data_IF_291144989485
#
_entry.id   IF_291144989485
#
_cell.length_a   1.000
_cell.length_b   1.000
_cell.length_c   1.000
_cell.angle_alpha   90.00
_cell.angle_beta   90.00
_cell.angle_gamma   90.00
#
_symmetry.space_group_name_H-M   'P 1'
#
loop_
_entity.id
_entity.type
_entity.pdbx_description
1 polymer ?
#
# COMPACT_ATOMS: atom_id res chain seq x y z
N UNK A 1 40.12 6.30 9.38
CA UNK A 1 39.93 7.67 7.93
C UNK A 1 38.98 6.78 7.24
N UNK A 2 39.19 5.53 6.56
CA UNK A 2 38.40 4.21 6.12
C UNK A 2 36.59 4.20 6.33
N UNK A 3 36.77 4.43 6.97
CA UNK A 3 35.30 3.21 7.86
C UNK A 3 33.98 4.78 7.37
N UNK A 4 34.52 5.98 7.66
CA UNK A 4 33.80 6.95 7.36
C UNK A 4 33.54 7.40 6.53
N UNK A 5 34.41 7.06 5.28
CA UNK A 5 33.93 7.75 3.88
C UNK A 5 32.91 6.73 3.41
N UNK A 6 32.88 4.97 3.93
CA UNK A 6 32.12 4.20 3.82
C UNK A 6 30.76 3.98 4.15
N UNK A 7 30.62 4.97 5.34
CA UNK A 7 29.01 5.45 5.52
C UNK A 7 28.85 6.59 5.09
N UNK A 8 29.47 7.58 4.64
CA UNK A 8 29.19 8.61 4.16
C UNK A 8 28.80 8.38 2.24
N UNK A 9 29.76 7.67 2.02
CA UNK A 9 28.99 6.68 0.41
C UNK A 9 27.67 6.10 0.41
N UNK A 10 27.86 5.11 1.74
CA UNK A 10 26.43 4.50 1.66
C UNK A 10 24.99 4.92 2.19
N UNK A 11 25.66 6.28 2.75
CA UNK A 11 24.26 7.18 3.31
C UNK A 11 24.13 8.36 1.90
N UNK A 12 25.12 8.99 1.14
CA UNK A 12 24.42 9.59 -0.50
C UNK A 12 23.89 8.41 -1.45
N UNK A 13 24.20 7.09 -1.32
CA UNK A 13 23.62 6.37 -2.37
C UNK A 13 22.03 6.16 -1.81
N UNK A 14 21.82 6.02 -0.69
CA UNK A 14 20.84 6.05 -0.24
C UNK A 14 19.35 6.87 -0.63
N UNK A 15 20.23 7.90 -0.31
CA UNK A 15 19.45 9.18 -0.96
C UNK A 15 19.33 9.27 -2.37
N UNK A 16 20.23 9.18 -3.62
CA UNK A 16 20.50 9.57 -4.46
C UNK A 16 18.99 8.39 -4.72
N UNK A 17 19.04 6.91 -4.49
CA UNK A 17 18.03 5.96 -4.32
C UNK A 17 16.93 6.30 -4.29
N UNK A 18 16.50 7.25 -2.80
CA UNK A 18 15.27 7.56 -3.09
C UNK A 18 14.93 8.66 -3.27
N UNK A 19 14.78 9.39 -3.96
CA UNK A 19 14.93 11.00 -4.89
C UNK A 19 14.91 10.03 -6.18
N UNK A 20 15.39 9.25 -7.23
CA UNK A 20 15.33 8.67 -7.71
C UNK A 20 13.77 7.93 -8.43
N UNK A 21 13.64 7.32 -7.15
CA UNK A 21 12.49 6.43 -6.74
C UNK A 21 11.15 7.48 -6.91
N UNK A 22 11.12 8.61 -6.14
CA UNK A 22 10.25 9.68 -6.35
C UNK A 22 10.20 10.13 -7.27
N UNK A 23 10.95 10.51 -8.37
CA UNK A 23 11.00 10.64 -9.60
C UNK A 23 10.52 9.50 -10.53
N UNK A 24 10.67 8.49 -10.76
CA UNK A 24 10.17 8.37 -11.27
C UNK A 24 8.72 7.60 -11.14
N UNK A 25 8.38 7.38 -9.56
CA UNK A 25 6.65 7.29 -9.32
C UNK A 25 5.85 8.51 -9.63
N UNK A 26 6.73 9.71 -9.38
CA UNK A 26 5.82 11.06 -9.82
C UNK A 26 5.94 10.57 -11.47
N UNK A 27 6.42 10.26 -12.21
CA UNK A 27 6.39 9.90 -13.88
C UNK A 27 5.32 9.10 -13.96
N UNK A 28 5.69 7.91 -13.50
CA UNK A 28 4.57 7.04 -13.84
C UNK A 28 2.87 7.68 -13.26
N UNK A 29 2.92 8.06 -11.78
CA UNK A 29 1.47 8.58 -11.29
C UNK A 29 1.03 9.34 -12.67
N UNK A 30 2.05 10.37 -13.09
CA UNK A 30 1.31 11.77 -14.39
C UNK A 30 0.85 11.00 -15.40
N UNK A 31 1.37 9.79 -15.95
CA UNK A 31 0.90 9.22 -17.19
C UNK A 31 -0.38 8.55 -16.84
N UNK A 32 -0.09 8.13 -15.82
CA UNK A 32 -1.74 7.49 -15.65
C UNK A 32 -3.05 7.82 -15.47
N UNK A 33 -2.19 9.49 -14.44
CA UNK A 33 -3.45 10.36 -14.62
C UNK A 33 -3.69 10.85 -15.59
N UNK A 34 -2.80 11.67 -16.17
CA UNK A 34 -3.15 12.54 -17.45
C UNK A 34 -3.78 11.97 -18.68
N UNK A 35 -3.01 11.26 -19.23
CA UNK A 35 -3.12 9.88 -20.59
C UNK A 35 -4.70 8.94 -20.28
N UNK A 36 -4.55 8.77 -19.19
CA UNK A 36 -5.87 7.78 -18.87
C UNK A 36 -7.11 8.10 -18.17
N UNK A 37 -7.13 9.05 -16.94
CA UNK A 37 -8.02 9.25 -16.05
C UNK A 37 -8.78 10.76 -16.38
N UNK A 38 -7.55 11.41 -16.61
CA UNK A 38 -8.12 12.85 -16.68
C UNK A 38 -9.11 12.93 -18.14
N UNK A 39 -8.90 12.21 -19.55
CA UNK A 39 -9.67 12.30 -20.23
C UNK A 39 -11.15 11.69 -20.44
N UNK A 40 -11.10 10.78 -19.87
CA UNK A 40 -12.07 9.80 -18.96
C UNK A 40 -12.89 9.94 -18.16
N UNK A 41 -12.63 11.54 -17.51
CA UNK A 41 -13.28 12.26 -16.67
C UNK A 41 -12.79 11.31 -15.23
N UNK A 42 -12.15 10.69 -15.08
CA UNK A 42 -12.03 9.70 -14.02
C UNK A 42 -11.24 10.52 -13.17
N UNK A 43 -12.29 11.05 -12.03
CA UNK A 43 -11.91 11.54 -10.42
C UNK A 43 -10.75 11.07 -9.53
N UNK A 44 -9.45 11.92 -9.19
CA UNK A 44 -8.93 11.54 -8.36
C UNK A 44 -9.56 11.89 -7.16
N UNK A 45 -9.23 10.88 -5.96
CA UNK A 45 -9.43 11.19 -4.84
C UNK A 45 -8.80 12.31 -4.14
N UNK A 46 -8.83 12.89 -2.79
CA UNK A 46 -8.35 13.67 -2.17
C UNK A 46 -7.86 15.12 -2.04
N UNK A 47 -7.19 15.59 -2.43
CA UNK A 47 -7.01 16.90 -2.49
C UNK A 47 -6.95 17.37 -3.98
N UNK A 48 -6.08 16.36 -4.80
CA UNK A 48 -5.90 16.24 -6.08
C UNK A 48 -7.27 15.95 -7.02
N UNK A 49 -8.41 15.40 -6.23
CA UNK A 49 -9.63 15.51 -6.77
C UNK A 49 -10.45 16.91 -6.42
N UNK A 50 -10.72 17.22 -5.94
CA UNK A 50 -11.11 18.72 -5.13
C UNK A 50 -10.55 19.55 -5.91
N UNK A 51 -8.87 19.60 -6.62
CA UNK A 51 -8.73 20.28 -7.66
C UNK A 51 -8.89 20.08 -9.37
N UNK A 52 -9.52 18.68 -9.18
CA UNK A 52 -9.99 18.97 -10.52
C UNK A 52 -11.75 19.36 -10.66
N UNK A 53 -12.33 19.44 -9.44
CA UNK A 53 -13.54 20.32 -9.26
C UNK A 53 -13.32 21.72 -9.49
N UNK A 54 -12.01 22.29 -8.63
CA UNK A 54 -11.82 23.80 -9.36
C UNK A 54 -11.33 24.17 -10.52
N UNK A 55 -10.44 23.31 -11.43
CA UNK A 55 -10.06 23.11 -12.42
C UNK A 55 -11.22 23.30 -13.46
N UNK A 56 -12.77 22.15 -13.06
CA UNK A 56 -13.35 22.47 -14.05
C UNK A 56 -14.47 23.58 -14.26
N UNK A 57 -14.21 24.67 -12.93
CA UNK A 57 -15.05 25.79 -12.90
C UNK A 57 -14.10 26.72 -12.90
N UNK A 58 -12.53 26.91 -13.35
CA UNK A 58 -11.81 27.78 -13.26
C UNK A 58 -10.71 28.12 -14.39
N UNK A 59 -10.87 26.42 -15.35
CA UNK A 59 -9.65 26.14 -15.85
C UNK A 59 -8.34 26.20 -15.64
N UNK A 60 -7.78 26.70 -14.19
CA UNK A 60 -6.47 26.87 -13.77
C UNK A 60 -5.70 25.38 -13.24
N UNK A 61 -4.72 25.24 -14.05
CA UNK A 61 -3.95 23.67 -14.01
C UNK A 61 -4.04 22.98 -12.55
N UNK A 62 -4.45 21.67 -12.89
CA UNK A 62 -4.64 20.75 -11.57
C UNK A 62 -3.67 20.40 -10.74
N UNK A 63 -2.22 20.60 -11.43
CA UNK A 63 -1.14 20.67 -10.80
C UNK A 63 -0.98 22.35 -9.87
N UNK A 64 -0.84 22.78 -10.62
CA UNK A 64 -1.16 24.45 -9.48
C UNK A 64 -2.07 24.14 -8.48
N UNK A 65 -3.27 24.36 -8.48
CA UNK A 65 -4.58 23.80 -7.62
C UNK A 65 -3.93 23.22 -6.36
N UNK A 66 -3.57 21.76 -7.23
CA UNK A 66 -2.53 20.67 -5.91
C UNK A 66 -1.71 21.41 -4.68
N UNK A 67 -0.69 22.19 -5.64
CA UNK A 67 0.76 22.75 -4.78
C UNK A 67 -0.39 23.96 -3.81
N UNK A 68 -1.25 24.59 -4.02
CA UNK A 68 -1.68 25.06 -3.84
C UNK A 68 -2.63 25.09 -2.42
N UNK A 69 -3.73 24.38 -2.65
CA UNK A 69 -4.12 23.24 -1.25
C UNK A 69 -3.20 22.78 -0.82
N UNK A 70 -1.76 22.46 -0.65
CA UNK A 70 -0.78 21.40 0.26
C UNK A 70 -0.83 21.93 1.29
N UNK A 71 -0.14 23.60 0.68
CA UNK A 71 0.52 24.33 1.72
C UNK A 71 0.00 24.52 2.90
N UNK A 72 -0.99 24.57 2.87
CA UNK A 72 -1.57 24.52 5.00
C UNK A 72 -1.07 23.46 5.23
N UNK A 73 -1.50 22.11 4.41
CA UNK A 73 -1.50 20.41 5.04
C UNK A 73 0.37 20.37 5.37
N UNK A 74 1.12 20.81 4.15
CA UNK A 74 2.51 20.34 5.01
C UNK A 74 2.57 21.32 5.79
N UNK A 75 2.24 22.82 6.32
CA UNK A 75 2.70 23.60 7.07
C UNK A 75 2.25 22.95 8.36
N UNK A 76 1.37 21.83 8.72
CA UNK A 76 1.08 20.97 9.87
C UNK A 76 1.91 19.91 10.12
N UNK A 77 2.10 18.90 8.66
CA UNK A 77 3.02 18.14 8.61
C UNK A 77 4.23 18.53 8.76
N UNK A 78 5.21 19.78 8.92
CA UNK A 78 6.22 19.99 9.15
C UNK A 78 6.45 19.89 10.64
N UNK A 79 5.47 19.91 11.62
CA UNK A 79 5.39 20.15 13.06
C UNK A 79 5.34 19.06 13.37
N UNK A 80 5.43 17.75 12.31
CA UNK A 80 4.71 16.75 13.31
C UNK A 80 5.65 15.31 12.93
N UNK A 81 6.13 15.28 11.59
CA UNK A 81 6.99 14.11 10.94
C UNK A 81 8.42 14.54 10.73
N UNK A 82 8.70 15.81 11.34
CA UNK A 82 10.49 16.20 11.04
C UNK A 82 10.82 16.12 9.27
N UNK A 83 11.36 16.99 9.25
CA UNK A 83 12.30 17.30 7.66
C UNK A 83 12.70 16.59 6.86
N UNK A 84 13.06 15.17 6.96
CA UNK A 84 13.12 13.93 6.01
C UNK A 84 12.14 14.04 5.57
N UNK A 85 10.84 13.78 6.37
CA UNK A 85 9.93 13.31 5.52
C UNK A 85 9.17 14.41 4.72
N UNK A 86 8.75 15.88 5.14
CA UNK A 86 8.77 17.29 4.44
C UNK A 86 9.41 17.01 3.35
N UNK A 87 10.67 17.23 2.89
CA UNK A 87 11.27 16.91 1.80
C UNK A 87 10.90 16.42 1.22
N UNK A 88 11.44 15.46 1.44
CA UNK A 88 10.49 13.83 0.34
C UNK A 88 9.31 13.91 -0.17
N UNK A 89 8.25 14.33 0.67
CA UNK A 89 6.77 14.70 0.42
C UNK A 89 6.45 15.87 -0.68
N UNK A 90 7.32 16.97 -0.30
CA UNK A 90 7.48 18.31 -1.00
C UNK A 90 7.78 17.75 -2.16
N UNK A 91 9.02 17.72 -2.56
CA UNK A 91 9.86 16.93 -3.65
C UNK A 91 8.75 16.04 -4.63
N UNK A 92 7.90 14.92 -4.01
CA UNK A 92 7.02 14.26 -4.61
C UNK A 92 5.93 14.78 -4.89
N UNK A 93 5.15 16.06 -4.47
CA UNK A 93 4.12 16.61 -4.63
C UNK A 93 4.77 17.38 -5.69
N UNK A 94 5.75 18.16 -5.73
CA UNK A 94 6.32 19.05 -6.81
C UNK A 94 6.22 18.35 -7.85
N UNK A 95 7.29 17.44 -7.92
CA UNK A 95 7.60 16.72 -9.57
C UNK A 95 5.81 15.92 -9.89
N UNK A 96 4.92 15.53 -8.70
CA UNK A 96 3.90 14.98 -9.77
C UNK A 96 3.25 15.94 -9.98
N UNK A 97 2.97 17.26 -9.32
CA UNK A 97 1.95 17.91 -10.53
C UNK A 97 2.39 18.88 -11.58
N UNK A 98 3.97 19.06 -11.50
CA UNK A 98 4.45 19.41 -12.54
C UNK A 98 4.45 18.59 -13.50
N UNK A 99 4.88 17.36 -13.43
CA UNK A 99 4.80 16.31 -14.76
C UNK A 99 3.40 16.31 -14.87
N UNK A 100 2.22 16.55 -14.15
CA UNK A 100 0.81 15.96 -14.61
C UNK A 100 0.41 17.48 -15.59
N UNK A 101 1.02 18.56 -14.87
CA UNK A 101 0.54 19.98 -15.94
C UNK A 101 1.30 20.02 -17.17
N UNK A 102 2.64 19.51 -17.03
CA UNK A 102 3.19 19.08 -18.33
C UNK A 102 3.34 17.87 -19.31
N UNK A 103 2.29 17.07 -19.04
CA UNK A 103 1.53 15.81 -19.35
C UNK A 103 0.46 16.38 -20.30
N UNK A 104 -0.34 17.42 -19.52
CA UNK A 104 -1.64 18.12 -19.91
C UNK A 104 -1.04 18.53 -21.46
N UNK A 105 -0.41 19.51 -21.82
CA UNK A 105 0.09 20.10 -22.64
C UNK A 105 0.36 19.63 -23.61
N UNK A 106 0.23 18.11 -23.88
CA UNK A 106 0.62 16.95 -25.02
C UNK A 106 -0.53 16.71 -25.08
N UNK A 107 -1.60 17.17 -24.96
CA UNK A 107 -3.16 16.56 -25.12
C UNK A 107 -3.40 15.26 -25.75
N UNK A 108 -2.57 14.44 -25.58
CA UNK A 108 -2.34 12.65 -25.64
C UNK A 108 -3.64 12.09 -24.77
N UNK A 109 -4.29 11.37 -25.41
CA UNK A 109 -5.13 10.50 -24.98
C UNK A 109 -4.63 8.88 -25.55
N UNK A 110 -4.34 8.08 -24.38
CA UNK A 110 -4.38 6.77 -24.65
C UNK A 110 -5.36 6.29 -24.68
N UNK A 111 -6.13 6.58 -24.23
CA UNK A 111 -8.55 5.52 -24.62
C UNK A 111 -9.13 6.71 -24.06
N UNK A 112 -10.21 6.48 -25.45
CA UNK A 112 -11.29 7.02 -25.19
C UNK A 112 -12.48 5.66 -24.27
N UNK A 113 -12.24 4.19 -23.68
CA UNK A 113 -12.78 3.96 -23.36
C UNK A 113 -13.06 4.31 -21.57
N UNK A 114 -13.77 4.23 -20.93
CA UNK A 114 -13.75 4.77 -19.79
C UNK A 114 -13.16 3.28 -18.45
N UNK A 115 -13.99 2.44 -18.83
CA UNK A 115 -13.22 1.26 -18.26
C UNK A 115 -12.30 1.27 -18.42
N UNK A 116 -11.67 0.77 -19.41
CA UNK A 116 -9.94 1.00 -19.87
C UNK A 116 -8.66 1.96 -18.72
N UNK A 117 -9.47 3.04 -18.94
CA UNK A 117 -9.25 4.49 -18.28
C UNK A 117 -8.82 4.45 -17.05
N UNK A 118 -10.16 3.43 -16.28
CA UNK A 118 -9.91 3.06 -14.92
C UNK A 118 -9.33 2.43 -14.55
N UNK A 119 -9.09 1.32 -15.29
CA UNK A 119 -8.28 -0.04 -14.42
C UNK A 119 -7.05 0.66 -15.19
N UNK A 120 -6.43 0.40 -15.84
CA UNK A 120 -5.14 1.03 -16.28
C UNK A 120 -5.04 2.17 -15.85
N UNK A 121 -5.49 3.40 -15.61
CA UNK A 121 -5.18 4.22 -15.25
C UNK A 121 -4.89 4.69 -13.92
N UNK A 122 -5.61 3.69 -13.07
CA UNK A 122 -5.76 2.87 -11.53
C UNK A 122 -4.26 2.11 -10.86
N UNK A 123 -4.02 1.39 -12.36
CA UNK A 123 -2.84 0.62 -11.94
C UNK A 123 -1.60 1.58 -11.88
N UNK A 124 -1.45 2.45 -12.93
CA UNK A 124 -0.56 2.93 -13.12
C UNK A 124 -0.01 4.39 -12.08
N UNK A 125 -1.45 4.87 -11.60
CA UNK A 125 -1.64 6.03 -10.34
C UNK A 125 -1.29 5.06 -9.38
N UNK A 126 -1.95 3.32 -8.83
CA UNK A 126 -1.43 3.16 -7.72
C UNK A 126 0.27 2.92 -8.14
N UNK A 127 0.73 2.17 -8.73
CA UNK A 127 2.44 2.00 -9.00
C UNK A 127 3.27 3.20 -8.54
N UNK A 128 2.67 4.29 -9.20
CA UNK A 128 3.78 5.42 -8.73
C UNK A 128 3.33 5.85 -7.27
N UNK A 129 2.17 6.02 -7.09
CA UNK A 129 1.71 6.28 -5.43
C UNK A 129 2.46 5.47 -4.67
N UNK A 130 2.69 4.25 -4.41
CA UNK A 130 3.06 2.84 -3.73
C UNK A 130 4.50 3.00 -3.94
N UNK A 131 5.42 3.09 -4.91
CA UNK A 131 7.03 3.46 -4.79
C UNK A 131 7.21 5.22 -4.28
N UNK A 132 6.81 5.85 -4.71
CA UNK A 132 6.62 7.17 -3.62
C UNK A 132 6.68 6.94 -2.14
N UNK A 133 5.55 5.89 -1.50
CA UNK A 133 5.31 5.38 -0.57
C UNK A 133 6.27 4.85 0.12
N UNK A 134 6.70 3.77 -0.60
CA UNK A 134 7.92 2.83 -0.42
C UNK A 134 9.07 3.62 0.60
N UNK A 135 9.35 4.52 -0.41
CA UNK A 135 10.78 5.41 -0.04
C UNK A 135 10.45 6.55 1.13
N UNK A 136 8.84 6.43 1.92
CA UNK A 136 8.57 7.06 3.15
C UNK A 136 8.42 8.81 2.61
N UNK A 137 7.75 9.20 1.42
CA UNK A 137 7.65 10.25 0.95
C UNK A 137 6.49 10.07 0.38
N UNK A 138 5.54 11.00 0.19
CA UNK A 138 3.54 11.40 -0.60
C UNK A 138 3.84 12.11 -1.47
N UNK A 139 2.56 12.20 -2.19
CA UNK A 139 2.28 13.17 -3.39
C UNK A 139 1.22 14.32 -2.79
N UNK A 140 1.34 14.19 -1.02
CA UNK A 140 1.04 15.74 -0.83
C UNK A 140 -0.78 14.99 -0.35
N UNK A 141 -1.41 16.00 0.08
CA UNK A 141 -3.13 15.81 -0.09
C UNK A 141 -2.91 14.97 1.40
N UNK A 142 -4.52 14.53 1.23
CA UNK A 142 -5.18 13.77 2.06
C UNK A 142 -4.10 12.76 2.69
N UNK A 143 -3.11 11.72 2.34
CA UNK A 143 -2.45 11.44 2.85
C UNK A 143 -1.81 11.85 3.82
N UNK A 144 -1.06 13.16 3.96
CA UNK A 144 -0.83 13.85 5.13
C UNK A 144 -1.64 13.71 6.46
N UNK A 145 -3.10 13.87 5.59
CA UNK A 145 -4.33 14.03 7.01
C UNK A 145 -4.22 12.79 7.45
N UNK A 146 -4.16 11.67 6.82
CA UNK A 146 -4.35 10.13 7.06
C UNK A 146 -3.15 10.01 7.72
N UNK A 147 -1.96 10.34 7.53
CA UNK A 147 -1.18 9.79 8.26
C UNK A 147 -0.83 10.48 9.85
N UNK A 148 -1.05 11.67 9.65
CA UNK A 148 -1.71 12.95 11.15
C UNK A 148 -3.26 12.10 11.84
N UNK A 149 -3.71 11.58 11.29
CA UNK A 149 -5.22 11.10 12.15
C UNK A 149 -4.67 9.83 12.82
N UNK A 150 -4.04 8.62 12.15
CA UNK A 150 -3.30 7.48 12.64
C UNK A 150 -2.66 7.49 13.58
N UNK A 151 -1.62 8.56 13.87
CA UNK A 151 -0.87 8.99 14.72
C UNK A 151 -1.30 8.84 16.13
N UNK A 152 -3.10 9.96 16.15
CA UNK A 152 -3.53 9.59 17.07
C UNK A 152 -4.88 8.16 17.45
N UNK A 153 -4.88 7.86 16.57
CA UNK A 153 -5.81 6.60 16.82
C UNK A 153 -4.90 5.70 15.20
N UNK A 154 -4.48 5.08 16.25
CA UNK A 154 -3.62 3.69 15.14
C UNK A 154 -4.55 2.64 15.39
N UNK A 155 -6.01 2.45 15.45
CA UNK A 155 -7.03 1.46 15.05
C UNK A 155 -6.91 1.83 13.67
N UNK A 156 -7.38 3.07 13.23
CA UNK A 156 -7.64 3.52 11.95
C UNK A 156 -6.82 2.54 10.78
N UNK A 157 -7.33 1.94 9.86
CA UNK A 157 -6.66 1.78 8.86
C UNK A 157 -6.67 2.75 7.46
N UNK A 158 -4.86 2.77 7.23
CA UNK A 158 -4.70 3.79 6.37
C UNK A 158 -6.21 3.86 4.57
N UNK A 159 -6.22 2.70 3.86
CA UNK A 159 -6.99 2.34 3.22
C UNK A 159 -8.17 2.71 3.78
N UNK A 160 -8.90 2.15 4.61
CA UNK A 160 -10.52 2.86 4.67
C UNK A 160 -10.51 4.38 4.89
N UNK A 161 -9.69 5.03 5.80
CA UNK A 161 -9.83 6.24 5.62
C UNK A 161 -9.46 6.77 4.15
N UNK A 162 -8.80 6.88 3.80
CA UNK A 162 -8.66 7.20 2.63
C UNK A 162 -9.72 7.31 1.49
N UNK A 163 -10.30 5.76 1.50
CA UNK A 163 -11.59 5.51 0.80
C UNK A 163 -12.79 5.99 1.04
N UNK A 164 -12.77 6.46 2.30
CA UNK A 164 -13.80 7.41 2.57
C UNK A 164 -14.18 8.80 2.22
N UNK A 165 -12.80 9.23 2.76
CA UNK A 165 -12.71 10.96 2.11
C UNK A 165 -12.01 10.96 0.41
N UNK A 166 -12.06 9.82 -0.47
CA UNK A 166 -12.12 10.11 -1.81
C UNK A 166 -13.66 9.58 -2.39
N UNK A 167 -13.92 8.55 -1.65
CA UNK A 167 -15.52 7.97 -2.10
C UNK A 167 -16.71 9.94 -1.53
N UNK A 168 -15.93 10.21 -0.50
CA UNK A 168 -16.85 11.97 -0.56
C UNK A 168 -16.68 12.74 -1.43
N UNK A 169 -15.26 12.61 -1.80
CA UNK A 169 -14.79 14.29 -2.87
C UNK A 169 -15.48 13.58 -4.31
N UNK A 170 -15.52 12.32 -4.69
CA UNK A 170 -15.95 11.64 -5.79
C UNK A 170 -17.72 12.26 -5.78
N UNK A 171 -18.79 12.00 -4.62
CA UNK A 171 -19.98 12.46 -4.44
C UNK A 171 -19.63 13.99 -4.09
N UNK A 172 -18.81 14.58 -3.97
CA UNK A 172 -19.05 16.31 -4.04
C UNK A 172 -18.85 16.52 -5.83
N UNK A 173 -18.21 15.91 -6.58
CA UNK A 173 -18.02 16.01 -7.34
C UNK A 173 -19.04 15.72 -8.49
N UNK A 174 -19.70 14.60 -8.10
CA UNK A 174 -20.80 14.29 -8.60
C UNK A 174 -22.45 15.18 -9.14
N UNK A 175 -22.32 15.53 -7.69
CA UNK A 175 -22.87 16.38 -7.24
C UNK A 175 -22.64 18.02 -8.03
N UNK A 176 -21.70 18.65 -8.09
CA UNK A 176 -21.76 19.79 -8.62
C UNK A 176 -21.09 19.69 -9.91
N UNK A 177 -20.88 18.92 -10.72
CA UNK A 177 -20.71 19.30 -11.76
C UNK A 177 -21.23 17.74 -12.70
N UNK A 178 -22.08 16.98 -12.09
CA UNK A 178 -22.77 16.12 -13.31
C UNK A 178 -24.33 15.75 -12.54
N UNK A 179 -25.41 16.85 -12.86
CA UNK A 179 -26.66 16.20 -12.96
C UNK A 179 -26.87 15.25 -13.56
N UNK A 180 -26.02 14.71 -14.50
CA UNK A 180 -26.12 13.37 -15.46
C UNK A 180 -24.88 12.46 -15.95
N UNK A 181 -24.15 12.33 -15.33
CA UNK A 181 -23.02 11.72 -15.43
C UNK A 181 -22.65 10.96 -14.36
N UNK A 182 -23.05 10.21 -13.47
CA UNK A 182 -23.11 8.79 -12.42
C UNK A 182 -21.60 8.03 -13.44
N UNK A 183 -21.84 7.87 -14.72
CA UNK A 183 -20.44 7.12 -15.21
C UNK A 183 -19.53 7.51 -14.47
N UNK A 184 -18.97 8.23 -14.82
CA UNK A 184 -17.61 8.83 -14.39
C UNK A 184 -17.60 8.52 -12.70
N UNK A 185 -18.28 8.97 -12.02
CA UNK A 185 -18.00 8.17 -10.75
C UNK A 185 -18.08 7.28 -10.35
N UNK A 186 -18.63 6.29 -10.84
CA UNK A 186 -18.25 4.75 -10.72
C UNK A 186 -16.81 4.38 -11.72
N UNK A 187 -16.58 4.93 -12.61
CA UNK A 187 -15.36 4.61 -13.16
C UNK A 187 -14.08 4.97 -12.28
N UNK A 188 -14.48 6.35 -11.60
CA UNK A 188 -13.53 6.74 -10.28
C UNK A 188 -13.19 5.69 -9.65
N UNK A 189 -14.62 5.26 -8.51
CA UNK A 189 -14.57 4.57 -7.58
C UNK A 189 -13.70 2.77 -8.33
N UNK A 190 -13.73 2.78 -9.16
CA UNK A 190 -12.73 1.37 -9.80
C UNK A 190 -11.53 1.86 -9.91
N UNK A 191 -11.48 2.86 -10.53
CA UNK A 191 -9.84 3.67 -10.51
C UNK A 191 -9.03 3.13 -9.34
N UNK A 192 -9.98 3.93 -8.27
CA UNK A 192 -9.75 4.10 -6.74
C UNK A 192 -9.63 2.82 -6.53
N UNK A 193 -10.36 1.91 -6.40
CA UNK A 193 -10.11 0.50 -5.84
C UNK A 193 -8.66 -0.22 -6.23
N UNK A 194 -8.74 -0.14 -7.79
CA UNK A 194 -7.82 -0.51 -8.43
C UNK A 194 -6.11 -0.48 -8.16
N UNK A 195 -6.02 0.99 -7.77
CA UNK A 195 -5.20 1.93 -7.27
C UNK A 195 -4.46 1.56 -5.81
N UNK A 196 -5.77 1.29 -4.92
CA UNK A 196 -5.71 0.88 -3.52
C UNK A 196 -4.76 -0.59 -3.88
N UNK A 197 -5.34 -1.12 -3.94
CA UNK A 197 -4.60 -2.21 -4.10
C UNK A 197 -2.86 -2.96 -5.13
N UNK A 198 -3.14 -2.09 -5.79
CA UNK A 198 -1.70 -1.50 -6.32
C UNK A 198 -0.87 -1.22 -5.84
N UNK A 199 -1.00 -0.12 -4.82
CA UNK A 199 -0.53 0.75 -3.48
C UNK A 199 -0.21 -0.29 -2.80
N UNK A 200 -1.00 -1.25 -1.67
CA UNK A 200 -1.08 -2.43 -0.93
C UNK A 200 -0.46 -3.57 -1.43
N UNK A 201 0.15 -3.69 -2.44
CA UNK A 201 0.68 -4.98 -2.92
C UNK A 201 2.17 -4.58 -3.24
N UNK A 202 2.56 -3.05 -3.47
CA UNK A 202 3.91 -2.82 -3.46
C UNK A 202 4.07 -2.22 -2.19
N UNK A 203 3.74 -2.00 -1.27
CA UNK A 203 3.75 -1.78 0.02
C UNK A 203 4.11 -2.71 1.07
N UNK A 204 3.06 -3.67 1.20
CA UNK A 204 3.35 -5.16 2.25
C UNK A 204 3.14 -5.59 1.13
N UNK A 205 3.32 -6.31 -0.14
CA UNK A 205 3.55 -7.14 -0.82
C UNK A 205 3.17 -8.14 -0.66
N UNK A 206 2.90 -9.42 -1.56
CA UNK A 206 2.13 -10.72 -1.55
C UNK A 206 2.23 -11.38 -0.47
N UNK A 207 3.70 -11.07 0.28
CA UNK A 207 3.57 -12.07 1.62
C UNK A 207 2.84 -11.90 2.22
N UNK A 208 1.27 -12.27 2.41
CA UNK A 208 0.64 -12.77 3.31
C UNK A 208 1.13 -13.85 4.33
N UNK A 209 1.56 -13.73 5.18
CA UNK A 209 1.99 -14.62 6.24
C UNK A 209 0.24 -15.55 6.89
N UNK A 210 0.32 -16.78 7.55
CA UNK A 210 -0.30 -17.24 8.40
C UNK A 210 0.25 -18.04 9.75
N UNK A 211 -0.22 -17.71 10.24
CA UNK A 211 -0.19 -18.36 11.85
C UNK A 211 -0.87 -19.73 11.40
N UNK A 212 -0.60 -20.91 11.65
CA UNK A 212 -1.21 -22.12 12.09
C UNK A 212 -0.38 -23.05 13.05
N UNK A 213 -1.88 -23.32 13.45
CA UNK A 213 -2.30 -24.20 14.84
C UNK A 213 -2.12 -25.68 14.64
N UNK A 214 -1.24 -26.89 15.38
CA UNK A 214 -1.95 -27.84 14.41
C UNK A 214 -1.57 -28.79 15.78
N UNK A 215 -2.80 -29.23 15.88
CA UNK A 215 -2.89 -29.95 16.97
C UNK A 215 -3.03 -31.76 16.73
N UNK A 216 -2.00 -32.59 16.77
CA UNK A 216 -1.69 -33.99 16.30
C UNK A 216 -1.27 -34.66 17.71
N UNK A 217 -2.47 -36.29 17.58
CA UNK A 217 -1.09 -37.15 17.97
C UNK A 217 0.19 -37.48 17.85
N UNK A 218 0.75 -37.30 16.16
CA UNK A 218 1.76 -37.27 16.07
C UNK A 218 2.63 -36.19 15.97
N UNK A 219 2.71 -35.33 16.74
CA UNK A 219 3.05 -33.86 16.76
C UNK A 219 4.98 -34.08 16.69
N UNK A 220 5.37 -35.37 17.14
CA UNK A 220 6.65 -35.44 16.95
C UNK A 220 7.25 -35.61 15.67
N UNK A 221 7.04 -35.95 14.72
CA UNK A 221 6.63 -36.37 13.36
C UNK A 221 6.95 -35.52 12.51
N UNK A 222 5.48 -34.50 12.88
CA UNK A 222 4.93 -33.29 12.21
C UNK A 222 6.14 -32.43 12.31
N UNK A 223 6.53 -31.96 13.89
CA UNK A 223 8.00 -30.97 14.00
C UNK A 223 9.15 -31.20 13.23
N UNK A 224 9.66 -32.65 13.45
CA UNK A 224 10.95 -33.03 12.29
C UNK A 224 10.30 -32.77 10.86
N UNK A 225 9.40 -33.02 10.42
CA UNK A 225 9.35 -32.49 8.67
C UNK A 225 9.07 -31.33 8.41
N UNK A 226 8.18 -30.60 9.20
CA UNK A 226 8.22 -29.25 9.22
C UNK A 226 9.75 -28.22 9.21
N UNK A 227 10.42 -28.93 10.50
CA UNK A 227 11.87 -28.31 10.69
C UNK A 227 12.56 -28.65 9.25
N UNK A 228 13.11 -29.96 9.63
CA UNK A 228 14.20 -30.49 8.10
C UNK A 228 13.18 -30.72 7.27
N UNK A 229 12.34 -31.07 6.44
CA UNK A 229 11.47 -30.94 5.35
C UNK A 229 11.53 -29.79 4.49
N UNK A 230 10.61 -30.11 3.02
CA UNK A 230 10.42 -29.02 2.48
C UNK A 230 9.87 -27.40 2.84
N UNK A 231 8.86 -27.69 3.32
CA UNK A 231 8.30 -26.38 4.15
C UNK A 231 9.56 -26.00 4.83
N UNK A 232 10.45 -26.12 5.79
CA UNK A 232 11.91 -25.50 5.98
C UNK A 232 11.06 -24.54 6.89
N UNK A 233 10.57 -24.96 7.93
CA UNK A 233 10.02 -23.68 9.00
C UNK A 233 10.26 -23.67 10.58
N UNK A 234 10.78 -22.49 11.66
CA UNK A 234 10.69 -22.87 12.37
C UNK A 234 9.26 -23.28 13.31
N UNK A 235 9.23 -23.79 14.14
CA UNK A 235 7.89 -24.41 15.09
C UNK A 235 8.19 -24.30 16.74
N UNK A 236 7.27 -23.81 17.20
CA UNK A 236 6.88 -24.01 18.78
C UNK A 236 6.19 -24.77 19.10
N UNK A 237 6.50 -25.21 20.34
CA UNK A 237 5.38 -26.15 21.04
C UNK A 237 4.71 -25.86 22.11
N UNK A 238 3.27 -25.43 22.21
CA UNK A 238 2.94 -25.04 23.40
C UNK A 238 2.12 -26.29 23.78
N UNK A 239 2.18 -26.59 24.98
CA UNK A 239 1.58 -27.86 25.87
C UNK A 239 0.39 -27.14 26.11
N UNK A 240 -0.90 -28.45 26.04
CA UNK A 240 -2.58 -27.87 26.43
C UNK A 240 -3.40 -29.39 26.53
N UNK A 241 -3.57 -28.98 27.24
CA UNK A 241 -4.72 -30.43 27.89
C UNK A 241 -6.55 -30.04 26.95
N UNK A 242 -6.52 -31.21 26.60
CA UNK A 242 -8.16 -31.56 25.98
C UNK A 242 -9.01 -31.53 27.19
N UNK A 243 -9.92 -30.34 27.22
CA UNK A 243 -10.75 -29.90 28.64
C UNK A 243 -11.99 -31.09 28.62
N UNK A 244 -12.02 -31.92 27.58
CA UNK A 244 -12.95 -33.21 27.66
C UNK A 244 -12.48 -34.50 27.90
N UNK A 245 -11.38 -34.55 27.35
CA UNK A 245 -10.43 -35.76 27.34
C UNK A 245 -9.68 -36.05 28.31
N UNK A 246 -9.43 -34.66 29.05
CA UNK A 246 -8.15 -34.89 30.58
C UNK A 246 -6.90 -35.34 29.62
N UNK A 247 -6.24 -35.44 28.41
CA UNK A 247 -5.22 -35.76 27.98
C UNK A 247 -4.21 -34.26 27.36
N UNK A 248 -2.62 -34.87 28.03
CA UNK A 248 -2.39 -33.71 27.21
C UNK A 248 -2.06 -33.71 25.76
N UNK A 249 -2.03 -32.94 25.33
CA UNK A 249 -1.89 -32.01 23.78
C UNK A 249 -0.45 -31.33 23.45
N UNK A 250 -0.21 -31.24 22.47
CA UNK A 250 1.00 -30.39 22.27
C UNK A 250 0.65 -30.21 20.85
N UNK A 251 0.06 -28.88 21.04
CA UNK A 251 -0.49 -27.81 19.50
C UNK A 251 1.05 -27.07 19.33
N UNK A 252 1.21 -27.31 17.73
CA UNK A 252 2.70 -26.48 17.23
C UNK A 252 2.14 -25.50 16.22
N UNK A 253 2.99 -24.37 16.70
CA UNK A 253 2.97 -23.21 16.30
C UNK A 253 3.49 -23.11 15.17
N UNK A 254 2.91 -22.46 13.78
CA UNK A 254 4.00 -22.14 12.83
C UNK A 254 3.74 -21.19 11.87
N UNK A 255 4.74 -19.96 11.90
CA UNK A 255 4.55 -19.11 10.45
C UNK A 255 5.00 -19.45 9.11
N UNK A 256 4.32 -19.83 8.69
CA UNK A 256 4.55 -20.09 6.67
C UNK A 256 4.23 -18.95 6.09
N UNK A 257 5.05 -18.78 4.63
CA UNK A 257 4.33 -17.91 4.04
C UNK A 257 2.92 -18.18 3.02
N UNK A 258 2.10 -17.64 2.03
CA UNK A 258 0.38 -18.02 2.06
C UNK A 258 0.99 -19.24 0.82
N UNK A 259 2.11 -18.96 0.12
CA UNK A 259 2.35 -20.07 -0.66
C UNK A 259 2.45 -21.80 -0.52
N UNK A 260 3.59 -21.36 0.56
CA UNK A 260 3.72 -22.70 1.58
C UNK A 260 2.59 -23.74 1.97
N UNK A 261 1.51 -23.09 2.32
CA UNK A 261 0.15 -23.41 2.78
C UNK A 261 -0.49 -25.24 2.54
N UNK A 262 -0.52 -25.03 1.05
CA UNK A 262 -0.50 -26.25 0.24
C UNK A 262 0.61 -27.48 0.51
N UNK A 263 1.66 -26.94 0.47
CA UNK A 263 2.46 -28.13 1.31
C UNK A 263 2.47 -28.40 2.54
N UNK A 264 1.95 -27.60 3.22
CA UNK A 264 2.46 -27.92 4.72
C UNK A 264 0.91 -28.90 5.17
N UNK A 265 -0.41 -28.56 4.56
CA UNK A 265 -1.33 -29.19 4.71
C UNK A 265 -1.62 -30.74 4.07
N UNK A 266 -0.67 -30.69 3.16
CA UNK A 266 -0.37 -31.87 2.52
C UNK A 266 0.37 -32.43 3.16
N UNK A 267 1.62 -32.08 3.84
CA UNK A 267 2.24 -32.80 4.95
C UNK A 267 1.54 -33.40 5.89
N UNK A 268 1.09 -32.62 6.85
CA UNK A 268 0.03 -32.56 7.64
C UNK A 268 -0.89 -34.12 7.45
N UNK A 269 -1.54 -33.66 6.39
CA UNK A 269 -2.48 -34.84 6.17
C UNK A 269 -1.88 -36.37 5.72
N UNK A 270 -0.74 -36.10 4.79
CA UNK A 270 0.18 -37.40 5.21
C UNK A 270 0.67 -38.14 6.17
N UNK A 271 1.16 -37.16 7.43
CA UNK A 271 1.70 -37.99 8.67
C UNK A 271 0.49 -38.11 9.45
N UNK A 272 -0.38 -37.52 9.49
CA UNK A 272 -2.11 -37.63 10.19
C UNK A 272 -3.51 -36.86 9.91
N UNK A 273 -3.93 -37.68 9.05
CA UNK A 273 -5.34 -37.78 8.71
C UNK A 273 -5.92 -36.94 9.85
N UNK A 274 -6.29 -37.40 10.78
CA UNK A 274 -7.14 -36.73 12.01
C UNK A 274 -6.74 -35.61 12.76
N UNK A 275 -5.21 -34.61 12.10
CA UNK A 275 -4.90 -33.37 13.00
C UNK A 275 -6.06 -32.51 12.99
N UNK A 276 -5.81 -31.90 13.79
CA UNK A 276 -6.98 -30.80 13.28
C UNK A 276 -5.56 -29.08 13.43
N UNK A 277 -6.43 -28.21 12.47
CA UNK A 277 -5.34 -27.46 11.70
C UNK A 277 -5.93 -26.40 12.12
N UNK A 278 -5.60 -24.82 12.75
CA UNK A 278 -6.28 -23.64 12.64
C UNK A 278 -5.32 -22.74 11.65
N UNK A 279 -5.91 -21.73 11.00
CA UNK A 279 -5.12 -21.16 10.15
C UNK A 279 -5.53 -19.47 9.84
N UNK A 280 -4.69 -18.95 10.35
CA UNK A 280 -5.37 -17.16 10.67
C UNK A 280 -4.21 -16.65 9.79
N UNK A 281 -4.94 -15.41 9.40
CA UNK A 281 -4.08 -14.58 8.51
C UNK A 281 -3.16 -13.86 9.34
N UNK A 282 -1.60 -13.56 9.10
CA UNK A 282 -0.97 -13.06 9.83
C UNK A 282 -0.20 -11.76 9.21
N UNK A 283 -0.94 -10.24 9.64
CA UNK A 283 -0.66 -9.31 8.74
C UNK A 283 1.12 -9.31 8.53
N UNK A 284 1.40 -8.80 9.80
CA UNK A 284 2.49 -8.34 9.88
C UNK A 284 3.63 -9.34 10.95
N UNK A 285 4.63 -10.02 10.40
CA UNK A 285 5.45 -11.14 10.67
C UNK A 285 6.82 -10.84 10.59
N UNK A 286 7.50 -10.66 11.58
CA UNK A 286 8.83 -10.28 11.54
C UNK A 286 9.99 -11.07 12.24
N UNK A 287 11.27 -11.45 11.27
CA UNK A 287 12.35 -12.40 12.07
C UNK A 287 12.84 -13.06 10.96
N UNK A 288 13.73 -13.96 11.52
CA UNK A 288 14.47 -15.21 10.55
C UNK A 288 13.39 -16.01 9.97
N UNK A 289 13.53 -15.54 8.20
CA UNK A 289 12.81 -16.07 7.47
C UNK A 289 11.92 -15.07 7.09
N UNK A 290 10.87 -14.15 7.81
CA UNK A 290 10.54 -13.18 7.32
C UNK A 290 10.72 -11.98 7.05
N UNK A 291 10.13 -10.88 7.23
CA UNK A 291 10.54 -9.27 6.91
C UNK A 291 11.55 -8.98 8.05
N UNK A 292 12.37 -7.58 8.48
CA UNK A 292 13.28 -7.30 9.31
C UNK A 292 12.47 -6.53 10.18
N UNK A 293 12.69 -6.75 11.21
CA UNK A 293 12.06 -5.68 12.36
C UNK A 293 12.39 -4.26 12.98
N UNK A 294 13.88 -3.87 12.06
CA UNK A 294 14.63 -2.65 11.91
C UNK A 294 14.13 -2.40 10.66
N UNK A 295 13.59 -2.66 9.91
CA UNK A 295 12.80 -2.06 8.65
C UNK A 295 11.34 -1.35 8.82
N UNK A 296 10.71 -1.48 9.92
CA UNK A 296 9.21 -0.93 10.14
C UNK A 296 9.72 0.42 11.06
N UNK A 297 10.11 1.63 10.36
CA UNK A 297 10.04 2.79 11.27
C UNK A 297 8.91 3.23 10.80
#
# INVERSE_FOLDING_TARGET
MSNVQSWKDSRALRLVKKYLLIVLGAVIYSIGFQFFCYPNRIISGGVMGIAMVINALSSLPVGVLTIVMNVPLFLIAWRHFGLDFLVGSLIGMLLTSVFVDLAAVTNYVATNDPMLGAVIGGVLKGAGMGIIFSVGATTGGMDIVIKLLRQRWNYLNFGTVMLVVDVAVIVLYAAILSAHNYESAMYSLIAMYVSTKVIDLLLYGLDNSCVCYIISENSASLIQEITSGRVHRGVTVLEGEGAYSHRKKHVILCVVKRNQIPELRRLVRSIDEQAFVIMTDAKNVFGNGFGNIAEVR
#
